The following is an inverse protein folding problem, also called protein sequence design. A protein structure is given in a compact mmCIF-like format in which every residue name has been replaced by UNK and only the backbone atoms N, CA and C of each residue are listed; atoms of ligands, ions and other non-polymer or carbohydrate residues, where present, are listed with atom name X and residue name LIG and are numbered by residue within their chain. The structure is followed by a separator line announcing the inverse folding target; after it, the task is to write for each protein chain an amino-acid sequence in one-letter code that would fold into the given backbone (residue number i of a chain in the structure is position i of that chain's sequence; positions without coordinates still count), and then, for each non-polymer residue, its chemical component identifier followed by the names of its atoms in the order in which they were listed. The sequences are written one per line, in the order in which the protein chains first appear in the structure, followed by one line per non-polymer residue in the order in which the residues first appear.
data_IF_130872056795
#
_entry.id   IF_130872056795
#
_cell.length_a   1.000
_cell.length_b   1.000
_cell.length_c   1.000
_cell.angle_alpha   90.00
_cell.angle_beta   90.00
_cell.angle_gamma   90.00
#
_symmetry.space_group_name_H-M   'P 1'
#
loop_
_entity.id
_entity.type
_entity.pdbx_description
1 polymer ?
#
# COMPACT_ATOMS: atom_id res chain seq x y z
N UNK A 1 -17.62 -2.44 2.03
CA UNK A 1 -18.83 -2.92 2.08
C UNK A 1 -18.82 -4.35 1.89
N UNK A 2 -19.81 -5.00 2.49
CA UNK A 2 -20.20 -6.25 2.84
C UNK A 2 -21.08 -7.01 2.21
N UNK A 3 -21.30 -8.15 2.29
CA UNK A 3 -22.53 -8.66 1.76
C UNK A 3 -23.82 -8.59 1.96
N UNK A 4 -24.85 -8.61 1.35
CA UNK A 4 -26.18 -8.08 1.27
C UNK A 4 -26.83 -6.52 0.68
N UNK A 5 -27.74 -6.80 0.89
CA UNK A 5 -28.68 -5.64 -0.12
C UNK A 5 -28.68 -4.54 1.06
N UNK A 6 -27.85 -3.73 2.07
CA UNK A 6 -28.00 -3.01 2.53
C UNK A 6 -26.72 -2.16 1.46
N UNK A 7 -25.61 -3.32 1.51
CA UNK A 7 -24.63 -2.38 0.79
C UNK A 7 -24.50 -1.57 -0.28
N UNK A 8 -25.79 -1.86 -1.63
CA UNK A 8 -25.64 -0.86 -2.00
C UNK A 8 -26.65 0.59 -1.49
N UNK A 9 -27.46 0.45 -0.56
CA UNK A 9 -27.67 1.71 -0.21
C UNK A 9 -26.51 2.41 0.39
N UNK A 10 -25.95 1.94 1.46
CA UNK A 10 -24.85 2.41 2.08
C UNK A 10 -23.75 3.08 1.00
N UNK A 11 -23.35 2.53 -0.14
CA UNK A 11 -22.96 2.65 -0.83
C UNK A 11 -23.38 3.92 -1.83
N UNK A 12 -24.79 4.49 -2.14
CA UNK A 12 -25.64 5.67 -2.36
C UNK A 12 -25.28 6.41 -1.28
N UNK A 13 -25.53 6.08 -0.04
CA UNK A 13 -25.38 7.47 0.92
C UNK A 13 -23.98 7.66 1.11
N UNK A 14 -22.85 7.29 0.95
CA UNK A 14 -21.69 7.76 0.77
C UNK A 14 -21.51 8.36 0.04
N UNK A 15 -21.76 8.14 -1.52
CA UNK A 15 -21.77 8.84 -3.07
C UNK A 15 -22.61 10.36 -2.48
N UNK A 16 -23.96 10.25 -1.65
CA UNK A 16 -24.47 11.97 -1.68
C UNK A 16 -23.73 12.38 -0.58
N UNK A 17 -23.03 11.97 0.42
CA UNK A 17 -22.08 12.55 0.93
C UNK A 17 -20.49 12.72 0.41
N UNK A 18 -20.47 12.76 -0.86
CA UNK A 18 -18.98 13.04 -1.50
C UNK A 18 -18.43 12.05 -1.37
N UNK A 19 -18.58 10.97 -1.19
CA UNK A 19 -17.22 9.82 -0.94
C UNK A 19 -16.92 9.95 -2.70
N UNK A 20 -15.32 9.51 -2.77
CA UNK A 20 -14.80 9.47 -4.49
C UNK A 20 -14.92 8.12 -4.67
N UNK A 21 -15.17 7.06 -4.12
CA UNK A 21 -15.47 5.74 -4.36
C UNK A 21 -15.86 4.76 -3.09
N UNK A 22 -16.33 3.56 -3.20
CA UNK A 22 -16.32 2.76 -2.18
C UNK A 22 -15.66 1.33 -2.06
N UNK A 23 -15.36 0.65 -1.24
CA UNK A 23 -14.25 -0.24 -1.06
C UNK A 23 -15.17 -1.69 -0.88
N UNK A 24 -15.02 -2.65 -1.34
CA UNK A 24 -15.59 -4.14 -1.23
C UNK A 24 -14.85 -4.73 -0.21
N UNK A 25 -15.33 -5.37 0.59
CA UNK A 25 -14.66 -6.20 0.69
C UNK A 25 -14.46 -7.56 0.48
N UNK A 26 -13.14 -8.43 0.66
CA UNK A 26 -12.87 -9.32 -0.31
C UNK A 26 -13.73 -10.70 -0.31
N UNK A 27 -14.22 -10.69 0.78
CA UNK A 27 -15.57 -11.75 0.48
C UNK A 27 -16.87 -11.67 -0.22
N UNK A 28 -17.13 -10.20 -1.01
CA UNK A 28 -18.28 -9.64 -0.96
C UNK A 28 -18.58 -11.09 -2.45
N UNK A 29 -19.63 -11.05 -2.55
CA UNK A 29 -20.31 -11.94 -3.64
C UNK A 29 -20.79 -10.91 -5.42
N UNK A 30 -20.59 -11.42 -5.93
CA UNK A 30 -20.20 -10.79 -7.89
C UNK A 30 -22.52 -10.08 -7.82
N UNK A 31 -23.30 -10.46 -7.02
CA UNK A 31 -24.12 -9.87 -7.08
C UNK A 31 -24.52 -9.01 -6.51
N UNK A 32 -24.18 -8.92 -5.16
CA UNK A 32 -23.86 -7.46 -4.02
C UNK A 32 -23.20 -6.72 -5.01
N UNK A 33 -21.68 -6.90 -5.65
CA UNK A 33 -20.97 -5.82 -6.78
C UNK A 33 -21.93 -5.21 -7.60
N UNK A 34 -22.79 -5.98 -8.15
CA UNK A 34 -23.42 -5.52 -9.00
C UNK A 34 -24.54 -5.07 -9.05
N UNK A 35 -25.23 -4.87 -7.91
CA UNK A 35 -26.33 -4.36 -6.98
C UNK A 35 -25.67 -3.01 -6.52
N UNK A 36 -24.54 -2.69 -6.23
CA UNK A 36 -24.02 -1.43 -6.18
C UNK A 36 -23.28 -0.90 -7.29
N UNK A 37 -22.64 -1.29 -8.07
CA UNK A 37 -22.59 -0.48 -9.26
C UNK A 37 -23.63 -0.21 -9.88
N UNK A 38 -25.21 -0.71 -9.82
CA UNK A 38 -26.41 -0.38 -10.36
C UNK A 38 -26.88 1.12 -9.69
N UNK A 39 -26.23 1.13 -8.31
CA UNK A 39 -26.83 2.12 -7.71
C UNK A 39 -25.63 3.06 -7.59
N UNK A 40 -24.38 3.15 -8.05
CA UNK A 40 -24.07 4.67 -7.87
C UNK A 40 -22.97 4.84 -8.90
N UNK A 41 -22.58 6.01 -9.28
CA UNK A 41 -21.64 6.53 -10.42
C UNK A 41 -20.13 6.44 -9.86
N UNK A 42 -19.67 6.66 -8.60
CA UNK A 42 -18.37 6.75 -7.86
C UNK A 42 -17.66 5.24 -8.23
N UNK A 43 -16.39 4.88 -8.23
CA UNK A 43 -15.92 3.92 -8.52
C UNK A 43 -15.75 3.00 -7.29
N UNK A 44 -16.22 2.02 -7.78
CA UNK A 44 -15.93 0.41 -6.99
C UNK A 44 -14.92 -0.28 -6.89
N UNK A 45 -14.41 -0.64 -5.55
CA UNK A 45 -13.09 -0.88 -5.45
C UNK A 45 -13.49 -2.25 -4.99
N UNK A 46 -12.65 -3.17 -5.32
CA UNK A 46 -12.49 -4.80 -4.70
C UNK A 46 -11.43 -4.66 -3.52
N UNK A 47 -11.08 -5.70 -2.67
CA UNK A 47 -10.31 -5.45 -1.95
C UNK A 47 -9.24 -7.00 -2.53
N UNK A 48 -8.43 -7.11 -2.51
CA UNK A 48 -7.52 -8.51 -2.67
C UNK A 48 -6.34 -8.30 -1.58
N UNK A 49 -6.96 -9.78 -0.99
CA UNK A 49 -5.83 -10.44 0.00
C UNK A 49 -5.23 -11.93 -0.31
N UNK A 50 -5.24 -12.20 -1.44
CA UNK A 50 -4.17 -13.55 -2.00
C UNK A 50 -4.42 -13.67 -3.53
N UNK A 51 -3.63 -14.40 -4.17
CA UNK A 51 -3.62 -14.41 -5.47
C UNK A 51 -4.76 -15.55 -6.07
N UNK A 52 -5.08 -15.86 -5.32
CA UNK A 52 -6.07 -17.22 -5.11
C UNK A 52 -7.97 -16.67 -5.70
N UNK A 53 -7.97 -15.15 -5.55
CA UNK A 53 -8.81 -14.45 -6.16
C UNK A 53 -9.14 -14.50 -7.52
N UNK A 54 -10.38 -14.99 -8.06
CA UNK A 54 -11.49 -15.02 -9.38
C UNK A 54 -11.33 -13.35 -9.46
N UNK A 55 -10.24 -12.48 -9.88
CA UNK A 55 -10.57 -11.25 -10.02
C UNK A 55 -10.99 -11.41 -11.61
N UNK A 56 -11.15 -12.03 -12.34
CA UNK A 56 -12.24 -11.76 -13.86
C UNK A 56 -13.53 -11.96 -13.50
N UNK A 57 -14.04 -12.58 -12.82
CA UNK A 57 -15.62 -12.75 -12.41
C UNK A 57 -15.62 -11.54 -11.48
N UNK A 58 -15.09 -11.02 -10.40
CA UNK A 58 -15.27 -9.35 -9.76
C UNK A 58 -15.10 -8.22 -11.25
N UNK A 59 -14.56 -8.80 -12.36
CA UNK A 59 -14.15 -7.64 -13.30
C UNK A 59 -15.41 -7.39 -13.97
N UNK A 60 -15.92 -8.81 -14.54
CA UNK A 60 -17.17 -8.72 -14.87
C UNK A 60 -18.14 -8.76 -13.83
N UNK A 61 -17.93 -8.38 -12.72
CA UNK A 61 -19.75 -8.01 -11.71
C UNK A 61 -19.47 -6.48 -11.22
N UNK A 62 -18.34 -6.04 -12.17
CA UNK A 62 -18.25 -4.32 -12.55
C UNK A 62 -17.31 -3.43 -11.38
N UNK A 63 -16.74 -4.34 -10.90
CA UNK A 63 -15.50 -3.31 -10.19
C UNK A 63 -14.65 -2.44 -11.28
N UNK A 64 -14.37 -1.03 -10.81
CA UNK A 64 -13.65 -0.16 -11.82
C UNK A 64 -11.70 -0.45 -11.48
N UNK A 65 -11.50 -0.68 -10.08
CA UNK A 65 -10.30 -1.22 -9.47
C UNK A 65 -9.87 -2.24 -8.43
N UNK A 66 -8.87 -2.44 -7.99
CA UNK A 66 -8.44 -3.41 -6.98
C UNK A 66 -7.66 -2.48 -5.72
N UNK A 67 -7.98 -2.88 -4.31
CA UNK A 67 -6.94 -2.47 -3.15
C UNK A 67 -6.89 -3.96 -3.04
N UNK A 68 -4.98 -4.13 -2.76
CA UNK A 68 -4.20 -5.24 -2.72
C UNK A 68 -3.75 -4.91 -1.10
N UNK A 69 -4.17 -5.90 -0.31
CA UNK A 69 -3.88 -5.68 1.10
C UNK A 69 -3.52 -7.49 1.48
N UNK A 70 -2.70 -7.57 1.22
CA UNK A 70 -1.68 -9.06 1.09
C UNK A 70 -0.66 -9.34 2.61
N UNK A 71 -0.97 -7.98 3.15
CA UNK A 71 0.50 -8.12 4.29
C UNK A 71 1.78 -8.09 3.69
N UNK A 72 2.95 -9.03 3.98
CA UNK A 72 3.83 -9.09 3.49
C UNK A 72 3.80 -9.56 2.33
N UNK A 73 3.02 -9.90 1.41
CA UNK A 73 2.73 -10.81 0.48
C UNK A 73 1.87 -9.77 -0.88
N UNK A 74 1.77 -8.61 -0.30
CA UNK A 74 1.69 -7.45 -1.06
C UNK A 74 1.64 -7.36 -2.51
N UNK A 75 3.22 -7.24 -2.30
CA UNK A 75 3.73 -6.89 -3.89
C UNK A 75 4.16 -7.95 -4.61
N UNK A 76 4.04 -9.49 -4.15
CA UNK A 76 3.98 -10.40 -4.98
C UNK A 76 2.40 -10.24 -5.68
N UNK A 77 1.11 -9.99 -5.01
CA UNK A 77 0.08 -9.91 -5.64
C UNK A 77 0.17 -9.04 -6.80
N UNK A 78 0.55 -7.81 -6.32
CA UNK A 78 0.21 -6.39 -7.23
C UNK A 78 1.15 -7.04 -8.57
N UNK A 79 1.95 -7.65 -8.31
CA UNK A 79 3.03 -7.83 -9.42
C UNK A 79 2.12 -9.05 -10.56
N UNK A 80 1.66 -10.45 -9.72
CA UNK A 80 0.74 -11.14 -10.24
C UNK A 80 -0.41 -10.62 -11.18
N UNK A 81 -1.22 -9.45 -10.67
CA UNK A 81 -1.80 -8.47 -11.23
C UNK A 81 -1.72 -7.60 -12.22
N UNK A 82 -0.97 -6.95 -12.11
CA UNK A 82 -0.39 -5.90 -13.11
C UNK A 82 0.16 -6.81 -14.29
N UNK A 83 1.08 -8.55 -14.26
CA UNK A 83 1.34 -9.34 -15.05
C UNK A 83 -0.36 -9.95 -16.07
N UNK A 84 -0.97 -9.94 -15.57
CA UNK A 84 -2.56 -10.27 -16.10
C UNK A 84 -3.57 -9.28 -16.19
N UNK A 85 -3.38 -8.54 -15.69
CA UNK A 85 -4.05 -7.08 -16.26
C UNK A 85 -3.39 -5.68 -15.56
N UNK A 86 -2.56 -5.68 -17.34
CA UNK A 86 -1.76 -4.34 -17.64
C UNK A 86 -2.47 -2.95 -16.98
N UNK A 87 -3.45 -2.81 -17.64
CA UNK A 87 -4.39 -1.59 -17.29
C UNK A 87 -5.09 -1.71 -16.19
N UNK A 88 -5.11 -2.07 -15.60
CA UNK A 88 -6.24 -2.33 -14.18
C UNK A 88 -5.55 -1.55 -13.07
N UNK A 89 -6.16 -0.36 -12.26
CA UNK A 89 -5.39 0.59 -11.43
C UNK A 89 -5.16 -0.27 -10.50
N UNK A 90 -4.52 -0.17 -9.70
CA UNK A 90 -4.15 -1.13 -8.48
C UNK A 90 -3.82 0.00 -7.27
N UNK A 91 -4.88 -0.15 -6.24
CA UNK A 91 -4.03 0.76 -4.60
C UNK A 91 -3.38 -0.42 -4.23
N UNK A 92 -2.74 -0.31 -3.47
CA UNK A 92 -2.11 -0.92 -2.52
C UNK A 92 -1.91 -0.52 -0.84
N UNK A 93 -2.39 -1.44 -0.02
CA UNK A 93 -1.90 -1.27 1.42
C UNK A 93 -0.78 -1.58 1.35
N UNK A 94 0.28 -0.37 1.43
CA UNK A 94 1.81 -0.78 1.93
C UNK A 94 2.01 -1.11 3.14
N UNK A 95 3.22 -2.22 3.32
CA UNK A 95 3.59 -2.63 4.55
C UNK A 95 4.11 -1.34 5.42
N UNK A 96 4.55 -1.48 6.55
CA UNK A 96 4.63 -0.86 8.05
C UNK A 96 6.04 -0.36 7.86
N UNK A 97 7.13 -0.67 6.52
CA UNK A 97 8.55 -0.17 6.52
C UNK A 97 8.52 0.51 4.74
N UNK A 98 9.38 1.49 5.18
CA UNK A 98 9.85 2.10 3.38
C UNK A 98 9.83 0.92 2.77
N UNK A 99 10.76 0.41 2.67
CA UNK A 99 11.09 -1.45 1.89
C UNK A 99 9.91 -2.09 1.60
N UNK A 100 9.17 -2.47 2.04
CA UNK A 100 7.85 -2.46 1.43
C UNK A 100 7.07 -1.87 0.72
N UNK A 101 7.14 -0.43 0.98
CA UNK A 101 6.37 0.33 0.06
C UNK A 101 6.92 0.66 -1.36
N UNK A 102 8.57 0.61 -1.01
CA UNK A 102 9.01 0.75 -2.59
C UNK A 102 8.85 -0.44 -2.79
N UNK A 103 9.14 -1.85 -2.74
CA UNK A 103 8.98 -3.04 -3.16
C UNK A 103 7.67 -3.24 -3.93
N UNK A 104 6.25 -2.69 -3.40
CA UNK A 104 4.76 -2.19 -3.98
C UNK A 104 4.74 -1.28 -4.86
N UNK A 105 5.08 -0.18 -4.70
CA UNK A 105 5.54 0.86 -6.16
C UNK A 105 6.33 -0.32 -7.24
N UNK A 106 7.43 -0.46 -7.31
CA UNK A 106 8.43 -1.24 -8.09
C UNK A 106 7.22 -2.88 -8.79
N UNK A 107 6.60 -3.46 -7.77
CA UNK A 107 5.49 -4.22 -8.49
C UNK A 107 4.41 -3.80 -9.12
N UNK A 108 4.22 -2.22 -9.55
CA UNK A 108 3.18 -2.09 -9.95
C UNK A 108 2.05 -1.09 -9.66
N UNK A 109 2.03 -0.93 -8.37
CA UNK A 109 0.55 -0.24 -8.06
C UNK A 109 0.72 1.42 -8.44
N UNK A 110 -0.33 1.76 -8.28
CA UNK A 110 -0.47 3.09 -8.88
C UNK A 110 -0.83 3.68 -7.47
N UNK A 111 -0.92 3.50 -6.58
CA UNK A 111 -1.45 4.24 -5.19
C UNK A 111 -1.00 3.52 -4.10
N UNK A 112 -0.66 4.20 -3.10
CA UNK A 112 -0.20 3.70 -1.65
C UNK A 112 -1.32 3.89 -1.11
N UNK A 113 -1.53 3.10 0.17
CA UNK A 113 -2.49 3.57 1.27
C UNK A 113 -1.29 3.35 2.53
N UNK A 114 -1.13 4.08 3.42
CA UNK A 114 -0.06 3.55 4.72
C UNK A 114 -0.51 4.29 5.88
N UNK A 115 -0.45 3.38 7.25
CA UNK A 115 -0.71 4.47 8.37
C UNK A 115 0.62 5.28 8.48
N UNK A 116 0.95 6.30 8.77
CA UNK A 116 1.46 7.10 9.10
C UNK A 116 1.80 6.72 10.49
N UNK A 117 3.93 6.91 10.43
CA UNK A 117 4.42 6.84 11.69
C UNK A 117 3.85 7.56 12.71
N UNK A 118 3.67 7.29 13.99
CA UNK A 118 3.09 8.27 14.93
C UNK A 118 4.30 9.11 15.34
N UNK A 119 4.48 10.22 16.41
CA UNK A 119 5.67 10.94 16.96
C UNK A 119 6.58 9.89 17.62
N UNK A 120 6.08 9.25 18.20
CA UNK A 120 6.21 8.25 19.36
C UNK A 120 8.05 7.40 18.06
N UNK A 121 7.37 7.06 17.32
CA UNK A 121 8.19 5.76 16.33
C UNK A 121 9.16 7.29 15.29
N UNK A 122 8.68 8.10 15.08
CA UNK A 122 9.66 9.00 14.66
C UNK A 122 10.49 9.23 15.70
N UNK A 123 10.01 9.84 17.12
CA UNK A 123 11.69 10.02 17.65
C UNK A 123 12.44 9.17 18.43
N UNK A 124 11.45 7.81 18.15
CA UNK A 124 12.20 6.69 18.31
C UNK A 124 13.74 6.47 16.75
N UNK A 125 13.13 6.57 16.06
CA UNK A 125 13.83 6.07 14.46
C UNK A 125 14.91 7.64 14.57
N UNK A 126 14.97 8.51 15.49
CA UNK A 126 15.35 9.97 15.38
C UNK A 126 16.95 9.67 16.71
N UNK A 127 16.34 9.39 17.38
CA UNK A 127 17.18 8.62 18.57
C UNK A 127 17.95 7.85 18.07
N UNK A 128 17.99 6.66 17.34
CA UNK A 128 18.29 5.61 17.45
C UNK A 128 19.46 6.11 15.88
N UNK A 129 19.16 6.99 14.84
CA UNK A 129 20.18 7.93 14.38
C UNK A 129 21.48 8.61 14.99
N UNK A 130 20.69 8.81 15.28
CA UNK A 130 21.83 10.36 16.86
C UNK A 130 22.61 8.92 17.52
N UNK A 131 22.28 8.28 18.36
CA UNK A 131 23.19 6.97 19.11
C UNK A 131 24.10 6.18 17.94
N UNK A 132 23.80 5.68 16.84
CA UNK A 132 24.74 5.61 16.01
C UNK A 132 25.98 6.30 15.58
N UNK A 133 25.20 7.89 15.43
CA UNK A 133 26.43 8.94 15.29
C UNK A 133 27.38 9.15 16.23
N UNK A 134 26.66 9.11 17.34
CA UNK A 134 27.86 9.18 18.55
C UNK A 134 28.92 8.39 18.44
N UNK A 135 28.05 6.96 18.55
CA UNK A 135 29.33 5.78 18.88
C UNK A 135 30.34 5.63 17.58
N UNK A 136 29.88 6.11 16.69
CA UNK A 136 31.05 6.35 15.64
C UNK A 136 31.88 7.87 15.44
N UNK A 137 31.95 8.76 16.78
CA UNK A 137 32.58 9.72 16.83
C UNK A 137 33.44 9.75 18.05
N UNK A 138 32.61 8.25 19.23
CA UNK A 138 33.91 7.85 20.26
C UNK A 138 34.76 6.98 19.91
N UNK A 139 35.72 6.56 18.37
CA UNK A 139 36.32 5.50 17.92
C UNK A 139 37.68 6.37 17.41
N UNK A 140 38.64 6.35 18.31
CA UNK A 140 39.84 7.09 18.07
C UNK A 140 40.81 6.57 16.91
N UNK A 141 40.55 5.89 15.99
CA UNK A 141 41.29 5.37 15.23
C UNK A 141 41.37 5.79 13.57
N UNK A 142 40.27 6.59 13.80
CA UNK A 142 40.32 7.25 12.36
C UNK A 142 41.45 8.35 11.92
N UNK A 143 41.76 9.21 12.91
CA UNK A 143 42.58 10.51 12.89
C UNK A 143 44.25 10.00 12.77
N UNK A 144 44.55 9.26 13.13
CA UNK A 144 45.85 8.60 12.74
C UNK A 144 46.66 8.78 11.35
N UNK A 145 45.67 8.68 10.42
CA UNK A 145 45.84 8.34 9.15
C UNK A 145 45.80 9.84 7.96
N UNK A 146 45.63 10.55 8.82
CA UNK A 146 45.39 11.36 7.56
C UNK A 146 46.67 13.03 8.36
N UNK A 147 48.34 12.04 8.26
CA UNK A 147 49.38 12.68 9.20
C UNK A 147 49.75 13.38 7.45
N UNK A 148 50.12 14.25 6.63
CA UNK A 148 50.82 14.26 5.55
C UNK A 148 52.52 14.37 5.93
N UNK A 149 52.87 13.55 5.93
CA UNK A 149 54.19 13.55 6.27
C UNK A 149 55.06 14.78 5.57
N UNK A 150 55.69 15.40 6.21
CA UNK A 150 56.45 16.65 5.86
C UNK A 150 57.79 16.10 4.98
N UNK A 151 57.92 16.16 4.18
CA UNK A 151 59.89 15.74 4.04
C UNK A 151 60.14 17.12 3.21
N UNK A 152 60.33 18.13 3.68
CA UNK A 152 61.63 19.15 3.02
C UNK A 152 63.15 18.23 2.82
N UNK A 153 63.43 18.18 1.61
CA UNK A 153 64.43 18.61 1.24
C UNK A 153 64.32 19.29 -0.73
#
# INVERSE_FOLDING_TARGET
LTNGQRSAHVAAFAEHQGAFGVVCNTFIDDDTIRAIKATVEIPVVYTVVSEKVDLESKLAAGIDFVNVSGADRTPAIVAEIRARYPELPIIATGGPTEETILATIAAGANAITYTPPTNGQLFAKDMHRYREWFAHMDDPEEDEKASPSDTAQ
#
